data_IF_446763461832
#
_entry.id   IF_446763461832
#
_cell.length_a   1.000
_cell.length_b   1.000
_cell.length_c   1.000
_cell.angle_alpha   90.00
_cell.angle_beta   90.00
_cell.angle_gamma   90.00
#
_symmetry.space_group_name_H-M   'P 1'
#
loop_
_entity.id
_entity.type
_entity.pdbx_description
1 polymer ?
#
# COMPACT_ATOMS: atom_id res chain seq x y z
N UNK A 1 -14.91 6.63 22.45
CA UNK A 1 -13.52 6.84 22.45
C UNK A 1 -13.77 7.15 20.95
N UNK A 2 -11.85 8.31 20.79
CA UNK A 2 -12.00 8.91 19.15
C UNK A 2 -11.33 7.41 18.58
N UNK A 3 -11.41 7.19 17.43
CA UNK A 3 -10.79 6.29 16.43
C UNK A 3 -9.28 6.29 16.54
N UNK A 4 -9.04 5.28 16.07
CA UNK A 4 -7.14 6.22 15.37
C UNK A 4 -7.29 5.94 13.85
N UNK A 5 -5.93 6.43 13.92
CA UNK A 5 -5.38 6.59 12.45
C UNK A 5 -4.71 5.40 12.21
N UNK A 6 -4.47 5.30 10.53
CA UNK A 6 -3.41 4.31 10.12
C UNK A 6 -2.57 4.63 8.72
N UNK A 7 -2.12 4.46 8.63
CA UNK A 7 -1.15 4.27 7.62
C UNK A 7 -1.15 2.82 6.93
N UNK A 8 -1.85 2.74 5.90
CA UNK A 8 -2.09 1.24 5.49
C UNK A 8 -0.76 1.22 4.30
N UNK A 9 -0.19 -0.03 3.92
CA UNK A 9 0.99 0.43 3.43
C UNK A 9 0.82 -1.11 1.99
N UNK A 10 0.83 -0.78 1.01
CA UNK A 10 0.63 -2.59 0.37
C UNK A 10 2.03 -2.72 0.55
N UNK A 11 2.57 -3.93 -0.03
CA UNK A 11 3.75 -5.01 0.28
C UNK A 11 4.88 -4.74 -0.71
N UNK A 12 4.50 -5.66 -1.92
CA UNK A 12 5.25 -5.36 -2.93
C UNK A 12 5.09 -4.28 -3.72
N UNK A 13 6.49 -3.61 -4.29
CA UNK A 13 6.54 -1.95 -5.02
C UNK A 13 6.72 -1.02 -3.78
N UNK A 14 5.98 -1.44 -2.37
CA UNK A 14 5.87 -0.30 -1.51
C UNK A 14 6.66 -0.12 -0.44
N UNK A 15 6.64 -1.24 0.62
CA UNK A 15 7.73 -1.90 1.84
C UNK A 15 8.79 -2.30 1.11
N UNK A 16 8.94 -3.51 0.10
CA UNK A 16 9.80 -4.11 -0.70
C UNK A 16 9.57 -4.19 -2.11
N UNK A 17 10.70 -4.43 -2.39
CA UNK A 17 11.13 -4.16 -3.74
C UNK A 17 10.37 -5.15 -4.58
N UNK A 18 9.76 -4.17 -5.47
CA UNK A 18 8.75 -5.27 -6.57
C UNK A 18 9.52 -6.56 -7.44
N UNK A 19 8.68 -7.84 -6.97
CA UNK A 19 9.29 -8.95 -7.68
C UNK A 19 7.93 -10.04 -7.91
N UNK A 20 8.29 -10.73 -9.34
CA UNK A 20 7.32 -11.59 -9.90
C UNK A 20 7.05 -12.46 -8.64
N UNK A 21 5.61 -12.13 -8.05
CA UNK A 21 5.37 -13.69 -7.21
C UNK A 21 6.56 -14.39 -6.25
N UNK A 22 7.27 -13.51 -5.23
CA UNK A 22 7.95 -14.10 -4.54
C UNK A 22 7.19 -14.76 -3.69
N UNK A 23 7.73 -16.54 -3.13
CA UNK A 23 7.69 -17.42 -2.62
C UNK A 23 8.23 -17.71 -1.53
N UNK A 24 9.97 -16.44 -1.22
CA UNK A 24 10.69 -17.26 0.29
C UNK A 24 10.87 -15.86 0.69
N UNK A 25 10.83 -16.37 2.10
CA UNK A 25 11.41 -14.67 2.93
C UNK A 25 12.92 -14.38 2.32
N UNK A 26 13.65 -14.58 1.98
CA UNK A 26 15.18 -13.79 1.43
C UNK A 26 14.57 -13.35 -0.15
N UNK A 27 13.48 -13.82 -0.39
CA UNK A 27 13.48 -12.72 -1.67
C UNK A 27 12.47 -11.29 -1.43
N UNK A 28 12.35 -11.65 -0.02
CA UNK A 28 11.41 -9.82 0.27
C UNK A 28 12.63 -8.73 0.97
N UNK A 29 12.75 -8.04 -0.26
CA UNK A 29 14.38 -7.04 0.01
C UNK A 29 13.29 -5.55 1.04
N UNK A 30 13.69 -5.13 2.04
CA UNK A 30 12.97 -3.85 2.18
C UNK A 30 13.42 -2.46 1.71
N UNK A 31 12.84 -1.68 1.09
CA UNK A 31 13.41 -0.43 0.74
C UNK A 31 14.26 0.42 1.82
N UNK A 32 15.26 0.38 1.40
CA UNK A 32 16.31 1.07 2.20
C UNK A 32 16.19 2.61 2.86
N UNK A 33 16.20 2.76 4.28
CA UNK A 33 15.78 3.89 5.06
C UNK A 33 14.19 4.55 5.18
N UNK A 34 13.49 3.19 4.84
CA UNK A 34 11.98 3.62 5.53
C UNK A 34 11.95 3.52 7.01
N UNK A 35 12.68 3.11 7.78
CA UNK A 35 12.50 2.47 8.95
C UNK A 35 12.29 3.81 9.68
N UNK A 36 13.38 4.78 9.61
CA UNK A 36 13.32 6.40 10.35
C UNK A 36 11.68 7.05 9.95
N UNK A 37 11.10 6.65 8.57
CA UNK A 37 10.01 7.44 8.71
C UNK A 37 8.73 6.82 8.99
N UNK A 38 8.68 5.23 9.03
CA UNK A 38 7.83 4.29 9.94
C UNK A 38 7.62 4.98 11.12
N UNK A 39 8.48 5.03 11.58
CA UNK A 39 9.10 5.01 13.18
C UNK A 39 8.32 6.35 13.68
N UNK A 40 8.72 7.54 12.59
CA UNK A 40 8.03 8.32 12.78
C UNK A 40 6.23 8.61 12.88
N UNK A 41 5.57 7.68 12.09
CA UNK A 41 4.39 8.16 11.62
C UNK A 41 3.75 7.22 13.11
N UNK A 42 4.53 6.23 13.79
CA UNK A 42 4.10 5.33 14.69
C UNK A 42 4.23 6.67 16.12
N UNK A 43 5.34 7.32 16.29
CA UNK A 43 4.88 7.82 17.37
C UNK A 43 4.45 9.23 17.13
N UNK A 44 3.73 9.57 15.86
CA UNK A 44 2.85 10.39 15.58
C UNK A 44 1.16 9.96 15.71
N UNK A 45 1.54 8.44 16.33
CA UNK A 45 -0.29 7.64 16.63
C UNK A 45 -0.88 7.31 15.73
N UNK A 46 0.14 7.07 14.56
CA UNK A 46 -0.69 6.11 13.35
C UNK A 46 -0.62 4.72 13.38
N UNK A 47 -1.15 3.83 13.34
CA UNK A 47 -1.38 2.40 13.29
C UNK A 47 -0.65 1.96 11.93
N UNK A 48 0.07 1.59 11.76
CA UNK A 48 0.85 0.79 10.25
C UNK A 48 0.15 -0.59 10.23
N UNK A 49 -0.40 -1.03 9.06
CA UNK A 49 -1.34 -1.74 8.77
C UNK A 49 -0.59 -2.46 7.15
N UNK A 50 -0.37 -3.43 6.99
CA UNK A 50 -0.18 -3.97 5.25
C UNK A 50 -0.95 -4.24 4.63
N UNK A 51 -1.81 -4.06 3.62
CA UNK A 51 -2.87 -4.50 2.81
C UNK A 51 -2.45 -4.86 1.50
N UNK A 52 -2.27 -6.30 0.91
CA UNK A 52 -1.87 -6.96 -0.48
C UNK A 52 -2.26 -7.82 -0.54
N UNK A 53 -2.44 -7.82 -2.24
CA UNK A 53 -2.67 -8.80 -3.33
C UNK A 53 -1.88 -9.73 -3.28
N UNK A 54 -2.47 -11.19 -2.76
CA UNK A 54 -1.28 -12.39 -3.01
C UNK A 54 -1.84 -13.48 -3.67
N UNK A 55 -2.15 -12.90 -5.10
CA UNK A 55 -2.56 -14.16 -5.90
C UNK A 55 -1.58 -15.10 -6.20
N UNK A 56 -0.30 -15.05 -5.92
CA UNK A 56 0.30 -16.22 -5.98
C UNK A 56 -0.01 -17.79 -5.32
N UNK A 57 -0.86 -17.74 -4.08
CA UNK A 57 -1.76 -18.59 -3.87
C UNK A 57 -2.75 -19.15 -4.42
N UNK A 58 -3.33 -18.47 -5.16
CA UNK A 58 -4.47 -18.94 -6.50
C UNK A 58 -3.93 -19.44 -7.55
N UNK A 59 -3.23 -19.04 -7.95
CA UNK A 59 -2.41 -19.25 -9.31
C UNK A 59 -1.34 -20.57 -8.81
N UNK A 60 -1.09 -21.13 -7.55
CA UNK A 60 -0.34 -22.47 -7.13
C UNK A 60 1.00 -21.98 -7.51
N UNK A 61 1.67 -20.91 -6.98
CA UNK A 61 2.91 -20.97 -7.14
C UNK A 61 3.83 -20.53 -5.73
N UNK A 62 2.91 -20.54 -4.85
CA UNK A 62 3.41 -21.09 -3.31
C UNK A 62 1.78 -21.22 -2.63
N UNK A 63 2.15 -21.73 -1.41
CA UNK A 63 0.94 -21.58 -0.44
C UNK A 63 0.87 -20.64 0.57
N UNK A 64 -0.26 -20.79 1.62
CA UNK A 64 -0.53 -20.12 2.49
C UNK A 64 0.54 -19.91 3.98
N UNK A 65 0.91 -21.19 3.78
CA UNK A 65 2.34 -21.70 4.71
C UNK A 65 3.11 -20.56 4.53
N UNK A 66 3.75 -20.51 3.08
CA UNK A 66 5.05 -19.98 2.51
C UNK A 66 4.69 -18.29 2.72
N UNK A 67 3.54 -17.69 2.40
CA UNK A 67 2.96 -16.48 2.77
C UNK A 67 3.55 -16.09 4.21
N UNK A 68 2.72 -16.82 4.70
CA UNK A 68 3.12 -16.37 6.43
C UNK A 68 4.86 -16.72 6.79
N UNK A 69 5.14 -17.65 6.20
CA UNK A 69 6.53 -17.68 6.84
C UNK A 69 7.12 -15.70 5.88
N UNK A 70 6.86 -15.30 4.96
CA UNK A 70 7.60 -14.05 4.58
C UNK A 70 6.90 -13.01 4.99
N UNK A 71 5.36 -13.05 6.01
CA UNK A 71 5.51 -12.28 6.60
C UNK A 71 5.57 -12.17 7.69
N UNK A 72 6.40 -13.53 8.18
CA UNK A 72 6.82 -13.21 9.56
C UNK A 72 7.94 -12.53 9.40
N UNK A 73 9.04 -12.74 8.21
CA UNK A 73 10.24 -12.44 8.21
C UNK A 73 9.81 -10.68 7.87
N UNK A 74 9.30 -10.66 7.30
CA UNK A 74 8.89 -8.67 6.95
C UNK A 74 8.69 -7.99 8.53
N UNK A 75 7.68 -8.91 9.36
CA UNK A 75 7.61 -8.23 10.58
C UNK A 75 8.81 -8.26 11.13
N UNK A 76 9.59 -9.34 11.25
CA UNK A 76 11.03 -8.99 11.97
C UNK A 76 11.73 -8.34 11.45
N UNK A 77 12.15 -8.33 10.00
CA UNK A 77 12.95 -6.65 9.53
C UNK A 77 12.31 -5.72 9.55
N UNK A 78 11.00 -5.40 9.81
CA UNK A 78 10.69 -4.30 10.25
C UNK A 78 10.94 -3.98 11.77
N UNK A 79 10.86 -4.73 12.62
CA UNK A 79 11.39 -4.78 14.31
C UNK A 79 12.93 -4.27 14.57
N UNK A 80 13.44 -5.31 13.87
CA UNK A 80 14.89 -4.84 13.65
C UNK A 80 15.07 -2.98 13.31
N UNK A 81 14.50 -2.47 12.79
CA UNK A 81 14.41 -1.39 12.72
C UNK A 81 13.53 -0.57 13.76
N UNK A 82 13.05 -1.09 14.60
CA UNK A 82 12.24 -0.62 15.50
C UNK A 82 10.90 -0.01 14.80
N UNK A 83 10.65 -0.68 14.01
CA UNK A 83 9.12 -0.72 13.72
C UNK A 83 8.08 -1.59 13.92
N UNK A 84 6.95 -1.31 14.35
CA UNK A 84 5.78 -2.46 15.03
C UNK A 84 4.83 -2.28 13.65
N UNK A 85 4.29 -3.68 13.05
CA UNK A 85 3.72 -3.99 12.53
C UNK A 85 2.22 -3.37 13.19
N UNK A 86 0.71 -3.20 13.14
CA UNK A 86 -0.16 -3.55 14.36
C UNK A 86 -1.11 -4.88 13.44
N UNK A 87 -1.01 -5.04 11.97
CA UNK A 87 -1.61 -6.44 11.09
C UNK A 87 -1.15 -5.90 10.14
N UNK A 88 -1.18 -7.59 9.17
CA UNK A 88 -1.05 -7.62 7.60
C UNK A 88 -2.34 -8.34 7.07
N UNK A 89 -3.27 -7.95 6.19
CA UNK A 89 -4.26 -8.27 5.47
C UNK A 89 -4.32 -8.48 4.15
N UNK A 90 -4.48 -9.46 3.84
CA UNK A 90 -3.98 -10.10 2.41
C UNK A 90 -5.29 -10.58 1.96
N UNK A 91 -5.39 -10.84 0.16
CA UNK A 91 -6.15 -11.39 -0.64
C UNK A 91 -5.51 -12.41 -1.36
N UNK A 92 -5.55 -13.77 -1.30
CA UNK A 92 -5.36 -14.80 -2.01
C UNK A 92 -5.76 -14.83 -3.25
N UNK A 93 -7.28 -14.43 -3.35
CA UNK A 93 -7.99 -14.91 -4.48
C UNK A 93 -7.69 -14.11 -5.61
N UNK A 94 -7.96 -14.68 -6.92
CA UNK A 94 -7.63 -14.43 -8.80
C UNK A 94 -8.48 -15.02 -9.38
N UNK A 95 -9.69 -14.20 -10.12
CA UNK A 95 -9.96 -14.95 -10.63
C UNK A 95 -9.84 -16.05 -12.03
N UNK A 96 -8.70 -15.65 -12.44
CA UNK A 96 -7.68 -16.60 -13.26
C UNK A 96 -6.82 -17.72 -12.33
N UNK A 97 -7.27 -17.97 -11.34
CA UNK A 97 -6.30 -18.75 -10.31
C UNK A 97 -6.50 -20.20 -11.08
N UNK A 98 -5.13 -21.03 -10.49
CA UNK A 98 -5.25 -22.11 -10.52
C UNK A 98 -6.10 -23.51 -10.01
N UNK A 99 -6.31 -22.49 -8.35
CA UNK A 99 -6.67 -23.57 -7.52
C UNK A 99 -7.97 -23.25 -7.64
N UNK A 100 -9.49 -24.09 -7.69
CA UNK A 100 -10.39 -23.88 -7.93
C UNK A 100 -11.33 -23.24 -6.73
N UNK A 101 -10.99 -23.26 -5.30
CA UNK A 101 -11.59 -22.30 -4.09
C UNK A 101 -11.50 -21.53 -4.27
N UNK A 102 -10.00 -20.97 -4.71
CA UNK A 102 -9.42 -19.39 -4.95
C UNK A 102 -9.58 -18.79 -5.91
N UNK A 103 -10.09 -19.38 -7.50
CA UNK A 103 -10.53 -18.50 -8.36
C UNK A 103 -11.51 -18.06 -8.47
N UNK A 104 -11.72 -17.04 -7.39
CA UNK A 104 -13.30 -16.60 -7.37
C UNK A 104 -12.77 -14.68 -7.56
N UNK A 105 -14.03 -13.80 -7.71
CA UNK A 105 -14.12 -12.60 -7.38
C UNK A 105 -14.69 -11.84 -6.02
N UNK A 106 -14.04 -11.61 -5.68
CA UNK A 106 -14.15 -11.02 -3.98
C UNK A 106 -14.06 -10.02 -3.82
N UNK A 107 -14.27 -9.08 -2.15
CA UNK A 107 -14.12 -8.16 -2.09
C UNK A 107 -13.12 -7.46 -1.57
N UNK A 108 -12.33 -8.49 -1.02
CA UNK A 108 -11.09 -8.34 -0.33
C UNK A 108 -9.93 -7.99 -1.43
N UNK A 109 -10.32 -8.59 -2.57
CA UNK A 109 -9.60 -8.14 -3.14
C UNK A 109 -8.86 -6.75 -4.47
N UNK A 110 -7.79 -5.82 -4.11
CA UNK A 110 -7.11 -4.46 -4.55
C UNK A 110 -7.88 -4.64 -6.20
N UNK A 111 -8.84 -3.39 -6.56
CA UNK A 111 -8.97 -2.41 -6.04
C UNK A 111 -10.57 -2.76 -5.26
N UNK A 112 -10.93 -3.69 -4.71
CA UNK A 112 -12.24 -3.57 -3.62
C UNK A 112 -11.42 -2.74 -2.71
N UNK A 113 -11.97 -2.38 -1.71
CA UNK A 113 -12.17 -1.89 -0.38
C UNK A 113 -12.31 -2.75 0.73
N UNK A 114 -12.19 -4.42 0.26
CA UNK A 114 -12.56 -4.81 2.06
C UNK A 114 -12.05 -5.40 2.55
N UNK A 115 -10.35 -5.35 2.29
CA UNK A 115 -9.12 -5.35 3.49
C UNK A 115 -8.80 -4.45 4.57
N UNK A 116 -9.58 -3.16 3.50
CA UNK A 116 -9.32 -1.75 4.18
C UNK A 116 -10.69 -1.45 5.30
N UNK A 117 -11.70 -2.07 5.28
CA UNK A 117 -12.77 -2.02 6.04
C UNK A 117 -12.95 -3.08 7.30
N UNK A 118 -12.00 -4.11 6.71
CA UNK A 118 -11.82 -4.93 7.95
C UNK A 118 -11.27 -4.60 8.65
N UNK A 119 -10.10 -3.84 8.30
CA UNK A 119 -9.01 -3.89 9.21
C UNK A 119 -9.66 -2.37 10.23
N UNK A 120 -10.11 -1.84 9.38
CA UNK A 120 -10.93 -0.59 9.96
C UNK A 120 -11.98 -1.38 11.28
N UNK A 121 -12.65 -2.25 10.83
CA UNK A 121 -13.48 -2.72 11.79
C UNK A 121 -12.39 -3.21 13.29
N UNK A 122 -11.94 -4.19 13.04
CA UNK A 122 -10.50 -5.31 13.96
C UNK A 122 -10.18 -4.15 14.40
N UNK A 123 -9.50 -3.47 14.04
CA UNK A 123 -8.68 -2.24 14.89
C UNK A 123 -9.39 -1.10 15.36
N UNK A 124 -10.62 -0.66 15.19
CA UNK A 124 -10.80 0.92 15.28
C UNK A 124 -10.77 1.89 14.90
N UNK A 125 -10.35 1.89 13.58
CA UNK A 125 -9.89 2.81 12.84
C UNK A 125 -10.83 4.01 12.18
N UNK A 126 -10.25 5.14 11.91
CA UNK A 126 -11.03 5.86 11.15
C UNK A 126 -10.42 5.86 10.01
N UNK A 127 -10.86 6.04 9.16
CA UNK A 127 -10.63 5.55 7.49
C UNK A 127 -10.25 6.97 7.13
N UNK A 128 -11.20 8.12 7.02
CA UNK A 128 -11.09 8.99 6.91
C UNK A 128 -10.01 9.82 7.09
N UNK A 129 -9.62 9.68 8.50
CA UNK A 129 -7.98 10.34 9.11
C UNK A 129 -6.99 9.43 8.91
N UNK A 130 -6.90 8.56 7.59
CA UNK A 130 -5.73 7.36 7.96
C UNK A 130 -5.51 7.54 6.33
N UNK A 131 -4.47 6.82 6.03
CA UNK A 131 -3.36 7.16 4.50
C UNK A 131 -3.35 5.88 4.28
N UNK A 132 -3.66 5.31 2.76
CA UNK A 132 -3.08 4.07 1.79
C UNK A 132 -2.00 4.58 0.99
N UNK A 133 -0.65 3.90 1.30
CA UNK A 133 0.49 4.06 0.47
C UNK A 133 0.38 3.07 -0.88
N UNK A 134 0.71 3.12 -1.86
CA UNK A 134 0.33 1.81 -2.45
C UNK A 134 1.41 2.41 -4.00
N UNK A 135 1.69 1.54 -4.87
CA UNK A 135 2.37 1.50 -6.00
C UNK A 135 1.88 1.37 -7.18
N UNK A 136 0.56 0.68 -7.04
CA UNK A 136 -0.47 0.76 -8.35
C UNK A 136 -1.92 1.34 -8.25
N UNK A 137 -2.52 1.72 -9.11
CA UNK A 137 -3.75 2.37 -9.35
C UNK A 137 -4.47 1.57 -8.67
N UNK A 138 -4.47 0.33 -8.22
CA UNK A 138 -5.37 -0.73 -7.23
C UNK A 138 -5.63 -0.41 -6.42
N UNK A 139 -4.59 0.25 -5.80
CA UNK A 139 -4.14 0.70 -3.89
C UNK A 139 -4.74 1.98 -4.43
N UNK A 140 -4.90 3.13 -4.98
CA UNK A 140 -5.19 4.04 -5.05
C UNK A 140 -6.69 3.93 -4.98
N UNK A 141 -7.40 3.23 -5.99
CA UNK A 141 -8.79 3.30 -5.87
C UNK A 141 -9.25 2.33 -4.48
N UNK A 142 -9.03 0.98 -4.24
CA UNK A 142 -8.88 0.55 -3.34
C UNK A 142 -9.00 1.90 -1.78
N UNK A 143 -7.83 2.66 -1.51
CA UNK A 143 -7.71 3.70 -0.14
C UNK A 143 -9.01 4.08 -0.76
N UNK A 144 -9.31 5.13 -1.71
CA UNK A 144 -10.30 6.13 -2.30
C UNK A 144 -12.02 5.48 -2.06
N UNK A 145 -12.09 4.42 -2.60
CA UNK A 145 -13.54 3.84 -2.23
C UNK A 145 -13.30 3.35 -0.79
N UNK A 146 -12.31 3.18 -0.10
CA UNK A 146 -12.49 3.41 1.71
C UNK A 146 -12.40 4.67 2.28
N UNK A 147 -12.24 6.00 1.70
CA UNK A 147 -12.30 7.14 1.85
C UNK A 147 -10.76 7.42 2.72
N UNK A 148 -10.11 7.10 2.15
CA UNK A 148 -8.65 7.03 2.64
C UNK A 148 -7.98 8.11 1.84
N UNK A 149 -7.00 8.89 2.16
CA UNK A 149 -6.16 9.73 1.71
C UNK A 149 -5.50 9.01 1.12
N UNK A 150 -4.72 8.97 -0.20
CA UNK A 150 -3.95 8.06 -0.61
C UNK A 150 -2.78 8.97 -1.59
N UNK A 151 -1.39 7.65 -1.26
CA UNK A 151 -0.27 8.33 -2.29
C UNK A 151 -0.06 7.28 -3.12
N UNK A 152 0.37 7.85 -4.50
CA UNK A 152 0.67 6.97 -5.11
C UNK A 152 2.34 6.98 -5.03
N UNK A 153 2.86 6.13 -4.89
CA UNK A 153 4.47 5.45 -5.23
C UNK A 153 4.63 5.18 -6.63
N UNK A 154 5.17 6.25 -7.32
CA UNK A 154 5.38 6.36 -9.14
C UNK A 154 6.53 5.64 -9.21
N UNK A 155 6.58 4.40 -9.63
CA UNK A 155 7.53 3.18 -10.48
C UNK A 155 7.63 3.60 -11.66
N UNK A 156 6.51 4.06 -12.30
CA UNK A 156 6.82 4.27 -14.04
C UNK A 156 6.12 3.22 -14.29
N UNK A 157 5.24 2.09 -13.35
CA UNK A 157 4.26 1.55 -13.84
C UNK A 157 3.02 1.73 -14.58
N UNK A 158 2.26 2.37 -13.81
CA UNK A 158 1.39 3.29 -14.58
C UNK A 158 1.34 4.29 -15.30
N UNK A 159 -0.41 4.11 -16.20
CA UNK A 159 -0.28 4.95 -16.58
C UNK A 159 -1.07 6.37 -15.85
N UNK A 160 -1.54 7.20 -16.95
CA UNK A 160 -2.55 8.24 -16.18
C UNK A 160 -3.97 7.38 -15.97
N UNK A 161 -4.48 8.11 -14.52
CA UNK A 161 -5.85 7.79 -14.40
C UNK A 161 -7.28 7.52 -14.94
N UNK A 162 -7.40 6.88 -15.84
CA UNK A 162 -9.09 7.52 -16.44
C UNK A 162 -10.11 7.59 -15.79
N UNK A 163 -10.45 7.19 -14.65
CA UNK A 163 -11.58 7.32 -13.81
C UNK A 163 -11.19 8.25 -12.15
N UNK A 164 -12.03 9.32 -12.35
CA UNK A 164 -11.48 10.00 -10.83
C UNK A 164 -11.62 9.00 -9.31
N UNK A 165 -12.01 8.17 -9.36
CA UNK A 165 -11.78 7.24 -8.47
C UNK A 165 -10.38 7.15 -8.46
N UNK A 166 -9.40 6.88 -9.32
CA UNK A 166 -7.81 5.91 -9.48
C UNK A 166 -7.01 7.28 -9.23
N UNK A 167 -7.61 8.76 -9.28
CA UNK A 167 -6.40 9.42 -8.84
C UNK A 167 -6.14 9.66 -7.61
N UNK A 168 -4.88 10.21 -7.26
CA UNK A 168 -4.28 10.02 -5.73
C UNK A 168 -4.33 10.90 -5.23
N UNK A 169 -4.43 11.31 -3.93
CA UNK A 169 -4.68 12.78 -3.53
C UNK A 169 -2.96 13.19 -3.33
N UNK A 170 -1.87 12.40 -3.41
CA UNK A 170 -0.54 12.81 -4.03
C UNK A 170 0.00 11.54 -4.74
N UNK A 171 1.27 12.30 -5.06
CA UNK A 171 1.88 11.11 -6.09
C UNK A 171 3.29 11.06 -5.57
N UNK A 172 3.99 10.28 -5.13
CA UNK A 172 5.64 10.46 -4.57
C UNK A 172 6.50 9.38 -5.32
N UNK A 173 7.57 10.04 -5.42
CA UNK A 173 8.66 8.85 -6.40
C UNK A 173 9.30 7.87 -5.82
N UNK A 174 9.20 7.58 -3.81
CA UNK A 174 9.76 6.79 -3.29
C UNK A 174 9.00 6.68 -2.09
N UNK A 175 8.63 5.24 -1.61
CA UNK A 175 8.19 4.88 -0.32
C UNK A 175 8.80 6.24 0.56
N UNK A 176 9.87 6.49 1.06
CA UNK A 176 10.17 7.51 2.05
C UNK A 176 9.91 8.85 1.56
N UNK A 177 9.39 9.06 0.72
CA UNK A 177 9.01 10.58 0.28
C UNK A 177 7.31 10.39 0.49
N UNK A 178 6.87 9.48 0.19
CA UNK A 178 5.24 9.48 0.54
C UNK A 178 5.00 9.18 2.17
N UNK A 179 6.35 8.76 3.11
CA UNK A 179 6.29 8.81 4.64
C UNK A 179 6.30 10.36 4.73
N UNK A 180 7.30 11.08 3.89
CA UNK A 180 7.68 12.60 4.21
C UNK A 180 6.34 13.70 4.32
N UNK A 181 5.64 13.15 2.82
CA UNK A 181 4.43 13.66 2.94
C UNK A 181 3.04 13.62 3.99
N UNK A 182 2.78 12.52 4.49
CA UNK A 182 2.43 11.94 5.36
C UNK A 182 2.72 12.78 6.31
N UNK A 183 3.74 12.59 7.02
CA UNK A 183 4.16 13.83 7.94
C UNK A 183 3.99 15.29 7.97
N UNK A 184 4.03 16.07 6.78
CA UNK A 184 4.38 17.19 6.67
C UNK A 184 2.99 17.45 6.67
N UNK A 185 1.85 16.93 5.72
CA UNK A 185 -0.05 17.21 6.15
C UNK A 185 -0.08 17.52 7.86
N UNK A 186 0.19 15.72 8.26
CA UNK A 186 -0.08 15.89 9.57
C UNK A 186 0.45 17.39 10.81
N UNK A 187 1.76 17.59 10.69
CA UNK A 187 2.55 18.50 11.04
C UNK A 187 1.51 20.07 10.88
N UNK A 188 1.38 20.04 9.47
CA UNK A 188 0.39 21.23 8.93
C UNK A 188 -0.68 21.56 9.94
N UNK A 189 -1.31 20.55 10.47
CA UNK A 189 -2.86 20.44 11.05
C UNK A 189 -4.08 20.90 9.95
N UNK A 190 -4.96 20.46 9.87
CA UNK A 190 -6.50 20.58 9.06
C UNK A 190 -6.54 22.59 8.43
N UNK A 191 -5.66 22.66 8.62
CA UNK A 191 -5.81 24.19 8.08
C UNK A 191 -5.67 24.63 6.57
N UNK A 192 -4.71 23.63 5.86
CA UNK A 192 -4.08 24.13 4.56
C UNK A 192 -5.38 23.87 3.46
N UNK A 193 -5.82 24.62 3.23
CA UNK A 193 -6.82 24.49 1.62
C UNK A 193 -5.25 23.91 0.93
N UNK A 194 -5.29 22.64 0.61
CA UNK A 194 -4.35 22.11 -0.41
C UNK A 194 -4.56 22.83 -2.08
N UNK A 195 -3.88 24.10 -1.89
CA UNK A 195 -3.45 24.69 -3.59
C UNK A 195 -2.38 23.70 -4.23
N UNK A 196 -2.41 22.43 -3.31
CA UNK A 196 -1.34 21.47 -4.02
C UNK A 196 -2.60 21.06 -5.93
N UNK A 197 -1.74 21.27 -6.55
CA UNK A 197 -1.89 21.04 -8.07
C UNK A 197 -1.40 19.82 -8.02
N UNK A 198 -2.17 18.57 -8.55
CA UNK A 198 -0.90 17.30 -8.97
C UNK A 198 0.22 17.45 -9.63
N UNK A 199 1.29 17.19 -9.76
CA UNK A 199 2.03 17.41 -11.37
C UNK A 199 1.13 16.77 -12.71
N UNK A 200 0.95 17.56 -13.48
CA UNK A 200 0.53 17.12 -15.00
C UNK A 200 1.20 15.74 -14.95
N UNK A 201 0.05 14.33 -15.10
CA UNK A 201 0.79 13.40 -14.95
C UNK A 201 0.94 12.75 -16.39
N UNK A 202 1.95 11.78 -16.71
CA UNK A 202 2.86 11.76 -15.85
C UNK A 202 4.35 12.79 -16.74
N UNK A 203 5.43 13.04 -15.94
CA UNK A 203 6.54 13.27 -16.53
C UNK A 203 7.31 12.08 -17.21
N UNK A 204 6.72 11.52 -17.93
CA UNK A 204 7.80 10.55 -18.83
C UNK A 204 8.18 11.75 -20.27
N UNK A 205 9.76 11.17 -19.75
CA UNK A 205 10.31 11.70 -21.36
C UNK A 205 9.26 10.91 -22.79
N UNK A 206 8.86 11.50 -23.62
CA UNK A 206 8.82 11.09 -24.34
C UNK A 206 9.89 10.45 -25.22
N UNK A 207 10.12 9.27 -25.41
CA UNK A 207 11.40 8.59 -25.77
C UNK A 207 10.99 8.68 -27.58
N UNK A 208 11.61 9.50 -28.09
CA UNK A 208 11.46 9.69 -29.47
C UNK A 208 11.92 8.08 -30.09
N UNK A 209 10.80 7.04 -30.72
CA UNK A 209 11.48 6.63 -31.22
C UNK A 209 11.93 7.09 -32.75
N UNK A 210 12.63 7.24 -32.90
CA UNK A 210 13.19 7.27 -34.21
C UNK A 210 12.98 6.19 -35.34
N UNK A 211 12.14 6.66 -36.53
CA UNK A 211 12.02 5.54 -37.85
C UNK A 211 13.18 4.84 -38.30
#
# INVERSE_FOLDING_TARGET
MKKRKAVFLDRDGTLVHPRHYPSSPEELQLYAGIGPGLRALQKAGFRLVVITNQAGIARGYFTADDLQRMHEHLTSELAQLGVQLDAIYFCPHHPDGAIPELAIRCDCRKPQPGMLLRAAADLDLDLRASWFVGDILDDIEAGNRARCSTILVDLGTEQQPGRPVRRPTFVARTTLHALHIIRAVEQRGSSIELSYRPPSWPLVPTIGVEA
#
